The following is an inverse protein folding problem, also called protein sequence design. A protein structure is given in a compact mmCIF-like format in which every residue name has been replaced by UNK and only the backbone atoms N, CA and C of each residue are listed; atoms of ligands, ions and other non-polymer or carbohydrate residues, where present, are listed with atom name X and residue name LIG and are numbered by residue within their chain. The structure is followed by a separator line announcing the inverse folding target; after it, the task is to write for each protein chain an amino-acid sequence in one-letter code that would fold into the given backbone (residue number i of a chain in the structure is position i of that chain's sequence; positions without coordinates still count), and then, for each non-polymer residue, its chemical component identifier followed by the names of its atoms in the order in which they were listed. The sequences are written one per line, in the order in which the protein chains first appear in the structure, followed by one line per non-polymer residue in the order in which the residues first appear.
data_IF_386225564631
#
_entry.id   IF_386225564631
#
_cell.length_a   1.000
_cell.length_b   1.000
_cell.length_c   1.000
_cell.angle_alpha   90.00
_cell.angle_beta   90.00
_cell.angle_gamma   90.00
#
_symmetry.space_group_name_H-M   'P 1'
#
loop_
_entity.id
_entity.type
_entity.pdbx_description
1 polymer ?
#
# COMPACT_ATOMS: atom_id res chain seq x y z
N UNK A 1 -29.19 21.84 -18.81
CA UNK A 1 -30.81 21.26 -18.45
C UNK A 1 -30.44 19.71 -18.10
N UNK A 2 -30.04 18.84 -18.73
CA UNK A 2 -30.00 17.59 -18.56
C UNK A 2 -29.20 17.01 -17.35
N UNK A 3 -28.34 17.82 -16.64
CA UNK A 3 -27.30 17.01 -15.74
C UNK A 3 -28.23 17.32 -14.25
N UNK A 4 -28.93 18.44 -14.21
CA UNK A 4 -29.85 18.25 -13.07
C UNK A 4 -30.75 17.48 -12.67
N UNK A 5 -31.67 17.01 -13.84
CA UNK A 5 -32.36 16.14 -14.07
C UNK A 5 -31.85 14.27 -14.03
N UNK A 6 -30.83 14.61 -14.63
CA UNK A 6 -29.89 13.18 -14.12
C UNK A 6 -29.66 12.99 -12.63
N UNK A 7 -29.16 14.11 -11.97
CA UNK A 7 -28.84 13.86 -10.46
C UNK A 7 -29.99 13.43 -9.96
N UNK A 8 -31.07 14.54 -10.07
CA UNK A 8 -32.27 14.35 -9.33
C UNK A 8 -33.16 12.91 -9.38
N UNK A 9 -33.07 12.18 -10.82
CA UNK A 9 -33.37 10.60 -11.26
C UNK A 9 -32.40 9.68 -10.11
N UNK A 10 -30.92 10.22 -9.69
CA UNK A 10 -30.14 9.38 -9.22
C UNK A 10 -30.75 9.38 -7.57
N UNK A 11 -31.17 10.60 -7.33
CA UNK A 11 -31.22 10.43 -5.82
C UNK A 11 -32.94 10.28 -5.45
N UNK A 12 -33.64 10.26 -6.68
CA UNK A 12 -35.20 9.59 -5.99
C UNK A 12 -34.89 8.54 -6.00
N UNK A 13 -34.39 7.06 -6.70
CA UNK A 13 -34.12 5.87 -6.54
C UNK A 13 -34.18 5.46 -5.26
N UNK A 14 -34.40 5.16 -4.19
CA UNK A 14 -34.49 4.50 -2.63
C UNK A 14 -33.14 3.46 -2.94
N UNK A 15 -32.83 2.64 -4.19
CA UNK A 15 -31.92 2.09 -3.90
C UNK A 15 -30.47 2.41 -3.99
N UNK A 16 -30.90 3.73 -5.06
CA UNK A 16 -29.91 4.42 -4.77
C UNK A 16 -28.86 5.25 -4.01
N UNK A 17 -30.08 5.79 -3.32
CA UNK A 17 -29.72 6.80 -1.56
C UNK A 17 -28.97 5.34 -1.16
N UNK A 18 -29.52 4.03 -0.93
CA UNK A 18 -28.86 3.27 0.29
C UNK A 18 -27.56 3.19 -0.12
N UNK A 19 -27.15 2.71 -1.86
CA UNK A 19 -25.90 2.85 -1.86
C UNK A 19 -25.15 4.12 -1.74
N UNK A 20 -25.40 5.42 -2.03
CA UNK A 20 -24.81 6.59 -1.75
C UNK A 20 -24.35 6.88 -0.28
N UNK A 21 -25.16 6.62 0.65
CA UNK A 21 -25.57 6.05 1.97
C UNK A 21 -24.10 5.57 2.54
N UNK A 22 -24.46 3.99 2.32
CA UNK A 22 -23.31 3.17 2.62
C UNK A 22 -21.95 3.29 2.12
N UNK A 23 -22.05 3.91 0.55
CA UNK A 23 -20.53 4.74 0.03
C UNK A 23 -19.92 5.99 1.06
N UNK A 24 -20.91 6.71 1.51
CA UNK A 24 -20.46 7.75 2.35
C UNK A 24 -20.07 7.37 3.48
N UNK A 25 -20.59 5.82 4.12
CA UNK A 25 -20.46 5.68 5.68
C UNK A 25 -19.30 4.71 5.50
N UNK A 26 -18.27 4.19 4.68
CA UNK A 26 -17.33 3.58 4.40
C UNK A 26 -16.63 4.70 4.10
N UNK A 27 -16.69 5.38 3.12
CA UNK A 27 -15.26 6.38 2.89
C UNK A 27 -15.09 7.45 4.26
N UNK A 28 -16.48 7.98 5.28
CA UNK A 28 -15.84 8.01 6.61
C UNK A 28 -15.30 7.62 6.99
N UNK A 29 -15.63 6.06 7.50
CA UNK A 29 -14.72 5.30 7.98
C UNK A 29 -13.54 5.29 7.70
N UNK A 30 -13.12 5.08 6.39
CA UNK A 30 -12.06 5.02 5.73
C UNK A 30 -11.04 6.37 6.15
N UNK A 31 -11.45 7.64 6.10
CA UNK A 31 -10.75 9.27 6.24
C UNK A 31 -10.60 8.73 8.29
N UNK A 32 -11.20 7.88 8.95
CA UNK A 32 -11.37 8.05 10.56
C UNK A 32 -10.23 7.22 10.66
N UNK A 33 -10.43 5.82 10.22
CA UNK A 33 -8.90 5.34 10.72
C UNK A 33 -8.02 5.28 9.67
N UNK A 34 -7.75 6.44 8.95
CA UNK A 34 -7.11 6.93 8.36
C UNK A 34 -5.84 7.39 9.58
N UNK A 35 -6.79 8.69 9.81
CA UNK A 35 -6.40 9.43 10.57
C UNK A 35 -6.24 8.79 12.50
N UNK A 36 -6.84 8.11 13.34
CA UNK A 36 -6.57 7.35 13.92
C UNK A 36 -5.42 6.75 13.72
N UNK A 37 -5.06 6.03 12.55
CA UNK A 37 -3.71 4.64 12.75
C UNK A 37 -2.41 5.73 12.35
N UNK A 38 -2.82 7.09 11.83
CA UNK A 38 -1.19 8.47 12.07
C UNK A 38 -1.20 8.84 13.54
N UNK A 39 -2.13 9.48 14.03
CA UNK A 39 -2.15 9.90 15.60
C UNK A 39 -2.53 8.94 16.32
N UNK A 40 -2.08 7.86 16.98
CA UNK A 40 -2.74 6.96 17.86
C UNK A 40 -1.57 5.74 17.51
N UNK A 41 -1.15 5.03 18.41
CA UNK A 41 -0.32 3.87 18.52
C UNK A 41 -0.75 2.56 17.87
N UNK A 42 -2.12 2.99 17.03
CA UNK A 42 -3.03 1.89 16.81
C UNK A 42 -2.31 0.25 16.54
N UNK A 43 -1.13 0.30 15.81
CA UNK A 43 -0.41 -0.60 15.99
C UNK A 43 0.16 -1.47 17.12
N UNK A 44 0.46 -1.00 18.15
CA UNK A 44 1.05 -1.67 19.02
C UNK A 44 -0.18 -2.32 19.84
N UNK A 45 -1.26 -1.07 19.82
CA UNK A 45 -2.57 -1.75 20.53
C UNK A 45 -3.12 -3.43 19.73
N UNK A 46 -3.11 -2.82 18.83
CA UNK A 46 -3.40 -4.10 17.62
C UNK A 46 -2.91 -5.19 17.69
N UNK A 47 -1.61 -5.50 17.70
CA UNK A 47 -0.93 -6.51 16.89
C UNK A 47 -0.12 -6.80 18.77
N UNK A 48 -0.18 -5.29 19.88
CA UNK A 48 1.15 -6.03 21.17
C UNK A 48 2.22 -5.95 21.01
N UNK A 49 2.60 -6.62 21.77
CA UNK A 49 4.26 -7.07 21.81
C UNK A 49 4.78 -7.33 20.21
N UNK A 50 4.11 -8.19 19.57
CA UNK A 50 3.71 -8.71 18.33
C UNK A 50 3.74 -8.03 16.84
N UNK A 51 3.68 -6.84 16.87
CA UNK A 51 3.37 -5.79 16.31
C UNK A 51 5.17 -5.80 15.33
N UNK A 52 5.61 -5.60 15.78
CA UNK A 52 7.29 -5.45 15.45
C UNK A 52 7.68 -6.44 14.22
N UNK A 53 7.23 -7.75 14.42
CA UNK A 53 7.55 -9.23 13.79
C UNK A 53 6.89 -8.67 12.79
N UNK A 54 5.39 -8.86 12.46
CA UNK A 54 4.38 -8.24 12.09
C UNK A 54 4.72 -7.66 10.71
N UNK A 55 5.16 -6.53 11.15
CA UNK A 55 5.91 -5.54 10.44
C UNK A 55 7.42 -5.68 9.50
N UNK A 56 7.55 -6.48 10.35
CA UNK A 56 9.09 -7.22 9.48
C UNK A 56 8.45 -8.00 8.64
N UNK A 57 7.88 -9.08 9.13
CA UNK A 57 7.13 -10.05 8.31
C UNK A 57 6.97 -9.42 6.57
N UNK A 58 5.94 -8.07 7.00
CA UNK A 58 5.15 -7.86 5.71
C UNK A 58 6.56 -6.76 5.21
N UNK A 59 7.47 -6.14 5.37
CA UNK A 59 8.38 -5.54 5.07
C UNK A 59 9.52 -6.60 4.23
N UNK A 60 9.69 -7.62 4.90
CA UNK A 60 10.05 -8.63 4.28
C UNK A 60 9.89 -9.19 2.79
N UNK A 61 8.68 -8.98 2.88
CA UNK A 61 7.77 -9.62 1.56
C UNK A 61 7.96 -8.71 0.86
N UNK A 62 7.44 -7.20 1.11
CA UNK A 62 7.78 -5.86 0.26
C UNK A 62 9.13 -6.00 -0.44
N UNK A 63 10.17 -6.14 0.28
CA UNK A 63 11.48 -5.93 -0.08
C UNK A 63 11.68 -7.33 -1.32
N UNK A 64 11.80 -8.85 -0.70
CA UNK A 64 11.74 -9.77 -1.56
C UNK A 64 11.02 -9.63 -2.61
N UNK A 65 10.04 -9.29 -2.73
CA UNK A 65 8.92 -9.14 -4.59
C UNK A 65 9.69 -7.85 -5.24
N UNK A 66 10.20 -6.86 -4.13
CA UNK A 66 10.46 -5.78 -5.22
C UNK A 66 11.92 -6.17 -5.85
N UNK A 67 12.90 -6.63 -5.05
CA UNK A 67 14.15 -7.21 -5.48
C UNK A 67 13.66 -8.14 -6.85
N UNK A 68 12.53 -8.88 -6.96
CA UNK A 68 12.51 -9.71 -7.64
C UNK A 68 11.75 -9.14 -9.14
N UNK A 69 11.46 -7.47 -8.69
CA UNK A 69 11.22 -7.16 -9.85
C UNK A 69 12.51 -6.31 -10.33
N UNK A 70 13.06 -5.74 -9.36
CA UNK A 70 14.54 -5.34 -9.76
C UNK A 70 15.32 -5.91 -10.64
N UNK A 71 15.49 -7.30 -10.22
CA UNK A 71 16.58 -8.63 -10.85
C UNK A 71 15.97 -8.37 -12.41
N UNK A 72 14.47 -8.24 -12.24
CA UNK A 72 13.83 -8.94 -14.03
C UNK A 72 14.09 -7.85 -14.84
N UNK A 73 13.96 -6.53 -14.44
CA UNK A 73 13.07 -5.22 -15.40
C UNK A 73 14.32 -4.17 -15.32
N UNK A 74 14.82 -3.97 -14.11
CA UNK A 74 16.02 -2.74 -13.89
C UNK A 74 17.48 -3.19 -14.54
N UNK A 75 17.68 -2.24 -15.38
CA UNK A 75 19.42 -2.36 -15.76
C UNK A 75 20.23 -1.67 -15.10
N UNK A 76 19.72 -0.88 -13.97
CA UNK A 76 20.90 -0.29 -12.98
C UNK A 76 21.77 -1.33 -12.19
N UNK A 77 22.65 -1.25 -11.92
CA UNK A 77 23.64 -2.27 -11.10
C UNK A 77 23.05 -1.56 -9.36
N UNK A 78 22.92 -2.27 -8.80
CA UNK A 78 22.41 -2.48 -7.34
C UNK A 78 23.00 -3.98 -6.64
N UNK A 79 22.99 -3.04 -5.45
CA UNK A 79 23.30 -4.15 -4.00
C UNK A 79 22.56 -3.78 -3.17
N UNK A 80 21.82 -5.04 -2.04
CA UNK A 80 21.18 -5.10 -0.88
C UNK A 80 21.81 -5.03 0.19
N UNK A 81 21.73 -4.34 1.42
CA UNK A 81 22.50 -4.26 2.80
C UNK A 81 21.14 -4.27 3.34
N UNK A 82 20.36 -5.28 3.89
CA UNK A 82 19.12 -5.39 4.39
C UNK A 82 17.98 -5.24 3.95
N UNK A 83 16.67 -4.36 4.31
CA UNK A 83 16.19 -3.85 3.04
C UNK A 83 16.33 -2.61 2.61
N UNK A 84 17.59 -2.30 2.25
CA UNK A 84 17.95 -1.36 1.36
C UNK A 84 18.67 -1.79 -0.36
N UNK A 85 18.25 -1.15 -0.78
CA UNK A 85 19.09 -1.00 -2.25
C UNK A 85 19.68 0.12 -2.09
N UNK A 86 20.85 -0.20 -2.84
CA UNK A 86 22.39 0.81 -3.35
C UNK A 86 22.66 0.39 -4.35
N UNK A 87 22.49 1.74 -5.44
CA UNK A 87 22.31 1.81 -6.18
C UNK A 87 23.97 2.85 -6.89
N UNK A 88 24.68 2.09 -7.82
CA UNK A 88 25.56 2.00 -8.07
C UNK A 88 25.79 3.06 -9.53
N UNK A 89 26.98 3.72 -9.73
CA UNK A 89 27.69 4.63 -10.64
C UNK A 89 29.24 4.84 -11.20
N UNK A 90 29.62 4.27 -12.12
CA UNK A 90 31.26 4.14 -12.40
C UNK A 90 31.38 5.83 -12.02
N UNK A 91 32.29 6.17 -11.21
CA UNK A 91 32.99 7.16 -10.84
C UNK A 91 34.43 7.12 -11.85
N UNK A 92 34.83 7.91 -12.38
CA UNK A 92 36.28 8.58 -13.30
C UNK A 92 37.13 8.20 -12.18
N UNK A 93 37.29 8.74 -11.41
CA UNK A 93 38.29 8.44 -10.24
C UNK A 93 38.43 7.65 -9.20
N UNK A 94 37.06 7.39 -8.83
CA UNK A 94 37.24 6.07 -7.44
C UNK A 94 36.59 5.00 -7.90
N UNK A 95 36.14 4.28 -8.96
CA UNK A 95 36.12 3.17 -9.44
C UNK A 95 34.47 3.24 -9.61
N UNK A 96 33.63 3.08 -8.17
CA UNK A 96 32.14 2.62 -8.09
C UNK A 96 31.87 3.81 -7.07
N UNK A 97 30.95 4.76 -7.20
CA UNK A 97 30.39 5.39 -6.44
C UNK A 97 29.14 4.71 -6.25
N UNK A 98 28.22 4.89 -4.94
CA UNK A 98 26.74 4.61 -4.76
C UNK A 98 26.23 5.93 -4.77
N UNK A 99 25.77 6.09 -5.39
CA UNK A 99 24.87 7.61 -5.95
C UNK A 99 23.50 7.70 -5.48
N UNK A 100 22.35 6.68 -4.95
CA UNK A 100 21.45 6.50 -4.85
C UNK A 100 21.16 5.20 -3.57
N UNK A 101 20.49 5.59 -2.68
CA UNK A 101 20.22 5.25 -1.29
C UNK A 101 18.71 4.39 -1.12
N UNK A 102 18.10 3.47 -1.31
CA UNK A 102 17.08 3.36 -0.92
C UNK A 102 16.18 2.47 0.28
N UNK A 103 15.49 2.60 1.17
CA UNK A 103 15.22 1.87 2.13
C UNK A 103 13.98 1.46 2.75
N UNK A 104 13.57 0.20 2.49
CA UNK A 104 12.01 -0.03 2.52
C UNK A 104 12.01 -0.46 3.78
N UNK A 105 11.11 0.54 4.64
CA UNK A 105 10.71 0.63 6.00
C UNK A 105 9.02 0.10 6.20
N UNK A 106 9.11 -0.04 7.49
CA UNK A 106 7.55 -0.68 7.82
C UNK A 106 6.21 -0.12 7.53
N UNK A 107 6.44 1.77 7.06
CA UNK A 107 5.39 2.15 6.65
C UNK A 107 5.16 1.51 5.01
N UNK A 108 5.81 1.24 4.42
CA UNK A 108 5.93 1.15 3.14
C UNK A 108 5.56 -0.95 3.25
N UNK A 109 5.60 -1.55 4.06
CA UNK A 109 4.93 -3.00 4.76
C UNK A 109 3.34 -3.15 3.86
N UNK A 110 2.75 -2.31 3.66
CA UNK A 110 1.41 -2.04 2.92
C UNK A 110 0.70 -2.72 3.89
N UNK A 111 0.38 -2.93 5.50
CA UNK A 111 0.03 -3.46 6.36
C UNK A 111 -1.31 -2.17 6.52
N UNK A 112 -1.05 -1.25 6.55
CA UNK A 112 -2.10 -0.10 6.60
C UNK A 112 -2.80 -0.42 5.94
N UNK A 113 -3.23 -0.90 4.23
CA UNK A 113 -4.05 -1.17 3.63
C UNK A 113 -4.37 -1.95 3.80
N UNK A 114 -4.23 -2.88 4.22
CA UNK A 114 -4.43 -4.60 4.43
C UNK A 114 -5.67 -4.42 5.61
N UNK A 115 -4.83 -3.29 6.54
CA UNK A 115 -6.15 -3.18 8.03
C UNK A 115 -7.23 -2.41 7.62
N UNK A 116 -7.33 -1.28 6.41
CA UNK A 116 -8.46 -0.49 6.35
C UNK A 116 -9.22 -1.04 5.13
N UNK A 117 -8.51 -2.33 4.40
CA UNK A 117 -9.71 -3.38 3.71
C UNK A 117 -10.60 -4.25 4.62
N UNK A 118 -9.57 -4.72 5.84
CA UNK A 118 -10.33 -5.70 6.94
C UNK A 118 -11.48 -4.42 7.40
N UNK A 119 -11.33 -3.97 7.47
CA UNK A 119 -12.20 -2.89 8.24
C UNK A 119 -13.94 -2.38 7.32
N UNK A 120 -13.50 -2.33 5.79
CA UNK A 120 -14.66 -2.19 4.97
C UNK A 120 -15.08 -3.56 4.60
N UNK A 121 -14.49 -4.59 4.72
CA UNK A 121 -15.25 -5.97 4.74
C UNK A 121 -16.04 -6.34 6.12
N UNK A 122 -15.56 -5.69 7.42
CA UNK A 122 -16.15 -5.43 8.50
C UNK A 122 -17.53 -5.11 7.89
N UNK A 123 -17.43 -3.59 8.06
CA UNK A 123 -18.50 -2.83 7.95
C UNK A 123 -19.83 -3.30 6.54
N UNK A 124 -18.56 -4.17 5.35
CA UNK A 124 -20.02 -4.27 4.82
C UNK A 124 -21.03 -5.73 5.01
N UNK A 125 -22.26 -5.95 4.68
CA UNK A 125 -23.27 -6.55 4.71
C UNK A 125 -23.28 -8.19 4.08
N UNK A 126 -23.30 -8.49 4.91
CA UNK A 126 -23.01 -10.21 4.46
C UNK A 126 -22.73 -11.37 5.06
N UNK A 127 -22.54 -12.74 4.71
CA UNK A 127 -22.30 -14.25 5.53
C UNK A 127 -20.68 -13.89 5.95
N UNK A 128 -20.38 -14.01 6.88
CA UNK A 128 -18.98 -14.26 7.32
C UNK A 128 -18.26 -15.00 6.35
N UNK A 129 -18.79 -16.11 6.16
CA UNK A 129 -18.09 -17.16 5.09
C UNK A 129 -17.20 -16.96 3.94
N UNK A 130 -18.41 -15.79 2.97
CA UNK A 130 -18.46 -15.21 2.13
C UNK A 130 -17.26 -14.46 1.89
N UNK A 131 -16.90 -13.50 2.96
CA UNK A 131 -15.96 -12.24 3.38
C UNK A 131 -14.52 -13.03 3.77
N UNK A 132 -14.43 -13.98 4.16
CA UNK A 132 -12.88 -14.81 4.29
C UNK A 132 -12.59 -14.83 2.73
N UNK A 133 -12.99 -15.56 1.95
CA UNK A 133 -12.29 -15.51 0.39
C UNK A 133 -11.93 -14.55 -0.06
N UNK A 134 -12.55 -13.21 0.23
CA UNK A 134 -12.51 -11.83 -0.66
C UNK A 134 -11.77 -11.55 0.39
N UNK A 135 -11.37 -11.25 1.26
CA UNK A 135 -10.48 -10.99 2.13
C UNK A 135 -8.82 -11.35 2.40
N UNK A 136 -8.66 -12.96 1.87
CA UNK A 136 -7.47 -13.62 0.96
C UNK A 136 -7.23 -12.62 -0.04
N UNK A 137 -8.40 -12.94 -1.11
CA UNK A 137 -7.87 -12.55 -2.61
C UNK A 137 -7.40 -11.53 -2.43
N UNK A 138 -8.12 -10.34 -2.09
CA UNK A 138 -7.94 -9.02 -1.97
C UNK A 138 -6.49 -8.54 -1.34
N UNK A 139 -6.18 -9.06 0.25
CA UNK A 139 -5.22 -8.68 0.80
C UNK A 139 -3.54 -9.14 -0.28
N UNK A 140 -4.19 -10.38 -0.86
CA UNK A 140 -2.94 -10.89 -2.02
C UNK A 140 -2.63 -9.67 -2.53
N UNK A 141 -4.27 -9.16 -3.52
CA UNK A 141 -3.67 -7.92 -4.70
C UNK A 141 -3.29 -6.67 -3.93
N UNK A 142 -3.71 -6.53 -2.52
CA UNK A 142 -3.20 -5.40 -1.63
C UNK A 142 -1.58 -5.61 -2.00
N UNK A 143 -1.47 -6.37 -1.67
CA UNK A 143 0.46 -6.77 -1.43
C UNK A 143 0.82 -7.03 -2.64
N UNK A 144 0.76 -7.26 -3.32
CA UNK A 144 1.31 -6.66 -5.06
C UNK A 144 1.10 -5.39 -5.27
N UNK A 145 0.11 -5.51 -5.34
CA UNK A 145 0.33 -3.48 -6.07
C UNK A 145 1.08 -2.68 -4.53
N UNK A 146 1.31 -3.38 -3.75
CA UNK A 146 1.90 -2.82 -2.60
C UNK A 146 3.38 -2.79 -3.53
N UNK A 147 3.95 -3.87 -3.64
CA UNK A 147 4.89 -4.40 -4.08
C UNK A 147 5.45 -3.46 -5.52
N UNK A 148 4.33 -3.30 -6.46
CA UNK A 148 4.71 -3.18 -7.51
C UNK A 148 5.09 -1.25 -7.35
N UNK A 149 4.09 -0.75 -6.53
CA UNK A 149 4.34 0.61 -6.50
C UNK A 149 6.03 0.70 -5.85
N UNK A 150 6.36 -0.43 -4.90
CA UNK A 150 7.66 0.40 -4.17
C UNK A 150 8.60 -0.01 -5.51
N UNK A 151 8.64 -1.37 -6.39
CA UNK A 151 9.04 -1.39 -7.30
C UNK A 151 9.16 -0.17 -8.19
N UNK A 152 8.42 0.59 -8.73
CA UNK A 152 8.27 1.61 -9.43
C UNK A 152 9.09 2.94 -9.09
N UNK A 153 8.93 2.97 -7.62
CA UNK A 153 9.36 4.45 -7.05
C UNK A 153 10.83 3.97 -6.93
N UNK A 154 11.26 2.74 -6.65
CA UNK A 154 12.76 2.62 -6.58
C UNK A 154 13.21 2.68 -7.96
N UNK A 155 12.65 2.14 -9.35
CA UNK A 155 13.46 2.29 -10.63
C UNK A 155 13.24 3.98 -10.69
N UNK A 156 12.25 4.64 -10.18
CA UNK A 156 12.12 5.97 -10.65
C UNK A 156 13.18 6.86 -9.80
N UNK A 157 13.81 6.53 -8.92
CA UNK A 157 14.64 7.42 -7.68
C UNK A 157 16.24 6.84 -8.51
N UNK A 158 15.84 5.72 -8.58
CA UNK A 158 17.64 5.11 -8.97
C UNK A 158 18.00 5.76 -10.50
N UNK A 159 16.81 6.08 -11.30
CA UNK A 159 17.04 6.79 -12.59
C UNK A 159 17.08 8.17 -12.80
N UNK A 160 16.53 9.12 -11.48
CA UNK A 160 16.57 10.56 -11.32
C UNK A 160 16.96 10.78 -9.88
N UNK A 161 17.94 10.84 -8.92
CA UNK A 161 17.65 10.87 -7.19
C UNK A 161 17.82 12.32 -7.35
N UNK A 162 17.85 13.00 -8.16
CA UNK A 162 17.96 14.56 -7.92
C UNK A 162 16.79 15.18 -7.71
N UNK A 163 15.63 14.83 -7.84
CA UNK A 163 14.31 14.91 -8.06
C UNK A 163 13.56 14.81 -6.91
N UNK A 164 13.78 13.45 -5.91
CA UNK A 164 13.44 12.99 -4.81
C UNK A 164 13.94 13.27 -3.35
#
# INVERSE_FOLDING_TARGET
MKLKELVKNIWDNQENQKLIKNFLALSVAGVVFHFLYWNTDMNTWLFGPFSTQVFDFFTLIAFNGTNVLLEAFCDIPYYTEGTKFLFFRPHPQHGVEVYAAMSIIHDCSGIKQIMQFLLIIILCTGRWWKKIPYFIAGSIVLVLANIFRIYLLTDLYAQNPEQF
#
